data_IF_132520469874
#
_entry.id   IF_132520469874
#
_cell.length_a   1.000
_cell.length_b   1.000
_cell.length_c   1.000
_cell.angle_alpha   90.00
_cell.angle_beta   90.00
_cell.angle_gamma   90.00
#
_symmetry.space_group_name_H-M   'P 1'
#
loop_
_entity.id
_entity.type
_entity.pdbx_description
1 polymer ?
#
# COMPACT_ATOMS: atom_id res chain seq x y z
N UNK A 1 -25.89 -11.39 48.79
CA UNK A 1 -25.18 -9.91 48.18
C UNK A 1 -23.51 -10.14 47.55
N UNK A 2 -23.02 -10.81 48.79
CA UNK A 2 -21.99 -11.41 48.13
C UNK A 2 -21.56 -12.32 46.64
N UNK A 3 -22.21 -12.62 46.19
CA UNK A 3 -21.90 -13.50 45.09
C UNK A 3 -22.34 -13.39 43.49
N UNK A 4 -23.56 -12.27 43.91
CA UNK A 4 -24.17 -11.11 42.51
C UNK A 4 -23.13 -10.08 42.43
N UNK A 5 -21.69 -10.12 43.16
CA UNK A 5 -20.80 -8.98 43.14
C UNK A 5 -19.25 -9.48 42.37
N UNK A 6 -19.75 -11.21 42.44
CA UNK A 6 -18.76 -11.97 41.84
C UNK A 6 -19.46 -11.95 40.46
N UNK A 7 -20.50 -12.32 39.78
CA UNK A 7 -21.17 -12.42 38.86
C UNK A 7 -20.71 -10.82 37.87
N UNK A 8 -20.81 -9.57 38.98
CA UNK A 8 -20.59 -8.24 38.19
C UNK A 8 -19.20 -8.19 37.58
N UNK A 9 -17.90 -8.93 38.42
CA UNK A 9 -16.75 -9.11 38.23
C UNK A 9 -16.04 -9.72 37.06
N UNK A 10 -16.95 -10.73 36.85
CA UNK A 10 -16.68 -11.71 35.98
C UNK A 10 -17.28 -11.07 34.65
N UNK A 11 -18.64 -10.69 34.73
CA UNK A 11 -19.09 -10.14 33.35
C UNK A 11 -17.71 -8.97 32.70
N UNK A 12 -17.82 -8.26 33.75
CA UNK A 12 -16.76 -6.81 33.43
C UNK A 12 -15.38 -7.45 33.00
N UNK A 13 -14.99 -8.53 33.26
CA UNK A 13 -13.61 -8.93 33.17
C UNK A 13 -13.79 -9.76 31.88
N UNK A 14 -15.17 -10.58 31.43
CA UNK A 14 -14.96 -11.34 30.44
C UNK A 14 -15.44 -10.06 28.87
N UNK A 15 -16.20 -8.79 29.22
CA UNK A 15 -16.69 -7.83 28.57
C UNK A 15 -15.18 -7.04 28.22
N UNK A 16 -14.55 -6.96 29.12
CA UNK A 16 -12.42 -6.39 29.04
C UNK A 16 -11.97 -7.24 28.12
N UNK A 17 -12.20 -8.72 28.57
CA UNK A 17 -11.09 -9.47 28.28
C UNK A 17 -11.60 -10.15 25.85
N UNK A 18 -12.89 -9.77 26.05
CA UNK A 18 -13.42 -9.29 24.58
C UNK A 18 -13.13 -8.50 23.93
N UNK A 19 -12.93 -7.23 24.65
CA UNK A 19 -12.12 -5.56 24.32
C UNK A 19 -11.00 -5.88 23.89
N UNK A 20 -9.90 -6.36 24.36
CA UNK A 20 -8.57 -6.92 24.27
C UNK A 20 -8.60 -7.69 23.35
N UNK A 21 -9.03 -8.69 23.28
CA UNK A 21 -9.28 -9.78 22.15
C UNK A 21 -9.27 -9.35 20.84
N UNK A 22 -10.61 -8.09 20.81
CA UNK A 22 -10.80 -7.47 19.30
C UNK A 22 -9.28 -7.18 18.86
N UNK A 23 -8.37 -6.40 19.86
CA UNK A 23 -7.20 -5.14 19.55
C UNK A 23 -5.97 -6.36 18.72
N UNK A 24 -6.02 -6.89 18.32
CA UNK A 24 -5.26 -7.65 17.39
C UNK A 24 -5.01 -7.98 16.13
N UNK A 25 -4.84 -6.16 15.93
CA UNK A 25 -4.81 -6.24 14.20
C UNK A 25 -3.75 -6.41 13.92
N UNK A 26 -3.00 -7.00 13.33
CA UNK A 26 -1.74 -7.35 13.00
C UNK A 26 -1.05 -6.22 12.06
N UNK A 27 -1.73 -4.60 12.26
CA UNK A 27 -1.47 -3.53 11.26
C UNK A 27 -1.49 -3.72 9.82
N UNK A 28 -2.27 -4.81 9.67
CA UNK A 28 -2.44 -4.82 8.05
C UNK A 28 -3.73 -5.31 7.92
N UNK A 29 -4.25 -4.82 6.94
CA UNK A 29 -5.98 -4.91 6.81
C UNK A 29 -5.63 -5.46 5.57
N UNK A 30 -6.75 -6.83 4.98
CA UNK A 30 -6.82 -7.67 4.50
C UNK A 30 -8.20 -6.93 3.56
N UNK A 31 -7.74 -6.69 2.30
CA UNK A 31 -8.54 -6.31 1.26
C UNK A 31 -8.31 -6.93 0.03
N UNK A 32 -9.85 -7.16 -0.65
CA UNK A 32 -9.41 -7.69 -1.95
C UNK A 32 -9.75 -6.57 -3.03
N UNK A 33 -9.16 -6.69 -4.10
CA UNK A 33 -8.59 -5.27 -5.18
C UNK A 33 -9.31 -5.51 -6.24
N UNK A 34 -10.15 -4.71 -6.47
CA UNK A 34 -11.80 -5.06 -7.55
C UNK A 34 -11.21 -3.90 -8.62
N UNK A 35 -10.13 -3.38 -8.60
CA UNK A 35 -9.60 -3.00 -9.55
C UNK A 35 -8.49 -1.95 -9.80
N UNK A 36 -7.64 -2.07 -11.00
CA UNK A 36 -6.81 -0.96 -10.84
C UNK A 36 -7.25 0.06 -11.89
N UNK A 37 -6.68 1.66 -11.34
CA UNK A 37 -7.15 2.73 -11.78
C UNK A 37 -6.32 2.78 -13.32
N UNK A 38 -5.09 3.11 -11.94
CA UNK A 38 -3.80 3.74 -13.39
C UNK A 38 -2.20 2.70 -11.92
N UNK A 39 -1.31 2.84 -12.32
CA UNK A 39 -0.21 1.94 -11.73
C UNK A 39 -0.15 2.22 -10.26
N UNK A 40 -0.54 3.05 -9.74
CA UNK A 40 -0.55 3.86 -8.08
C UNK A 40 -1.99 3.78 -7.97
N UNK A 41 -3.02 3.63 -8.06
CA UNK A 41 -4.56 3.97 -7.45
C UNK A 41 -5.29 3.01 -7.76
N UNK A 42 -5.92 2.24 -6.72
CA UNK A 42 -6.66 1.04 -6.71
C UNK A 42 -7.47 1.34 -6.17
N UNK A 43 -8.89 0.41 -6.38
CA UNK A 43 -10.58 0.30 -6.07
C UNK A 43 -10.35 -1.17 -5.03
N UNK A 44 -10.66 -1.05 -3.88
CA UNK A 44 -10.37 -2.48 -2.94
C UNK A 44 -11.80 -2.10 -2.29
N UNK A 45 -12.10 -3.49 -1.61
CA UNK A 45 -13.01 -3.60 -0.53
C UNK A 45 -13.27 -4.39 0.25
N UNK A 46 -13.60 -4.13 1.65
CA UNK A 46 -13.16 -5.22 2.63
C UNK A 46 -14.38 -5.24 3.12
N UNK A 47 -14.59 -5.89 4.62
CA UNK A 47 -15.93 -6.27 5.52
C UNK A 47 -16.36 -4.75 5.39
N UNK A 48 -16.00 -3.85 5.76
CA UNK A 48 -16.74 -2.79 6.67
C UNK A 48 -17.13 -1.68 5.29
N UNK A 49 -16.32 -2.06 4.10
CA UNK A 49 -16.63 -1.17 2.99
C UNK A 49 -16.21 -1.43 1.57
N UNK A 50 -17.22 -1.60 0.63
CA UNK A 50 -17.40 -2.30 -0.36
C UNK A 50 -16.41 -1.77 -1.80
N UNK A 51 -16.14 -0.70 -1.45
CA UNK A 51 -15.86 0.11 -2.59
C UNK A 51 -15.18 1.57 -2.28
N UNK A 52 -13.83 1.36 -1.80
CA UNK A 52 -12.81 2.65 -1.56
C UNK A 52 -11.88 2.87 -2.37
N UNK A 53 -11.34 3.81 -2.91
CA UNK A 53 -10.35 4.31 -3.31
C UNK A 53 -9.02 4.25 -2.81
N UNK A 54 -7.83 3.60 -3.10
CA UNK A 54 -6.74 3.84 -2.41
C UNK A 54 -5.82 4.15 -3.31
N UNK A 55 -4.59 5.43 -2.68
CA UNK A 55 -3.54 5.80 -3.33
C UNK A 55 -2.63 5.02 -2.80
N UNK A 56 -1.41 4.38 -3.59
CA UNK A 56 -0.33 3.74 -3.17
C UNK A 56 0.55 4.75 -2.61
N UNK A 57 1.09 4.39 -1.39
CA UNK A 57 2.77 5.84 -0.54
C UNK A 57 3.60 5.35 -1.32
N UNK A 58 4.30 6.33 -1.41
CA UNK A 58 5.61 6.28 -1.89
C UNK A 58 6.19 6.27 -3.74
N UNK A 59 4.94 6.33 -4.23
CA UNK A 59 5.21 5.83 -5.88
C UNK A 59 4.29 7.02 -6.44
N UNK A 60 4.67 7.22 -7.72
CA UNK A 60 4.27 8.30 -8.61
C UNK A 60 4.32 7.48 -10.11
N UNK A 61 3.27 6.59 -10.58
CA UNK A 61 3.23 6.22 -11.80
C UNK A 61 2.53 6.92 -12.93
N UNK A 62 3.06 6.45 -14.07
CA UNK A 62 2.88 7.08 -15.28
C UNK A 62 1.39 7.23 -15.59
N UNK A 63 0.54 8.83 -15.48
CA UNK A 63 -0.46 8.86 -15.83
C UNK A 63 -1.37 8.06 -17.08
N UNK A 64 -2.30 7.81 -16.40
CA UNK A 64 -3.19 6.49 -17.45
C UNK A 64 -3.76 7.75 -18.76
N UNK A 65 -2.94 7.49 -20.19
CA UNK A 65 -3.31 8.52 -21.28
C UNK A 65 -2.72 9.30 -21.95
N UNK A 66 -1.61 9.67 -20.74
CA UNK A 66 -0.89 11.39 -20.66
C UNK A 66 0.38 10.79 -20.81
N UNK A 67 0.97 9.46 -20.24
CA UNK A 67 2.45 9.80 -20.29
C UNK A 67 2.94 8.14 -21.12
N UNK A 68 4.38 8.37 -21.25
CA UNK A 68 4.63 6.91 -21.79
C UNK A 68 4.97 6.05 -20.78
N UNK A 69 4.54 4.32 -21.50
CA UNK A 69 4.71 3.42 -20.32
C UNK A 69 3.15 3.44 -19.33
N UNK A 70 1.96 4.15 -19.23
CA UNK A 70 0.89 4.16 -18.49
C UNK A 70 0.75 2.75 -19.17
N UNK A 71 0.62 1.68 -19.50
CA UNK A 71 0.18 0.78 -20.03
C UNK A 71 0.90 -0.18 -19.62
N UNK A 72 1.73 -0.26 -19.47
CA UNK A 72 3.26 -1.24 -18.87
C UNK A 72 2.89 -0.99 -17.31
N UNK A 73 2.85 -0.31 -16.52
CA UNK A 73 2.68 0.55 -15.66
C UNK A 73 1.38 -0.15 -14.79
N UNK A 74 0.45 0.17 -15.58
CA UNK A 74 -1.10 -0.57 -15.41
C UNK A 74 -1.34 -1.71 -15.56
N UNK A 75 -0.71 -2.26 -16.30
CA UNK A 75 -0.95 -3.91 -16.60
C UNK A 75 -0.26 -4.58 -15.75
N UNK A 76 1.23 -4.30 -15.08
CA UNK A 76 1.88 -4.44 -14.22
C UNK A 76 1.22 -4.87 -12.97
N UNK A 77 0.67 -3.90 -12.45
CA UNK A 77 -0.50 -3.07 -10.86
C UNK A 77 -1.21 -4.37 -11.07
N UNK A 78 -2.08 -4.44 -12.30
CA UNK A 78 -2.99 -5.11 -12.78
C UNK A 78 -2.21 -6.98 -12.00
N UNK A 79 -1.39 -6.96 -12.97
CA UNK A 79 -1.18 -8.71 -12.87
C UNK A 79 -0.56 -8.73 -11.37
N UNK A 80 -0.32 -7.48 -10.70
CA UNK A 80 0.26 -7.45 -8.93
C UNK A 80 -1.45 -7.99 -8.12
N UNK A 81 -2.20 -7.44 -8.24
CA UNK A 81 -3.39 -6.79 -7.45
C UNK A 81 -4.75 -7.33 -7.90
N UNK A 82 -5.14 -6.81 -9.02
CA UNK A 82 -6.37 -6.82 -9.55
C UNK A 82 -6.48 -8.64 -9.23
N UNK A 83 -7.76 -8.12 -8.62
CA UNK A 83 -8.67 -9.43 -8.38
C UNK A 83 -8.23 -10.27 -7.71
N UNK A 84 -7.38 -9.93 -7.04
CA UNK A 84 -6.74 -10.55 -6.33
C UNK A 84 -6.96 -9.81 -4.59
N UNK A 85 -6.74 -10.94 -3.25
CA UNK A 85 -6.11 -10.10 -2.02
C UNK A 85 -5.02 -9.70 -1.85
N UNK A 86 -5.24 -8.11 -1.38
CA UNK A 86 -3.94 -7.85 -0.38
C UNK A 86 -3.85 -7.13 1.08
N UNK A 87 -2.99 -7.14 1.40
CA UNK A 87 -3.08 -6.36 2.93
C UNK A 87 -2.22 -4.82 2.57
N UNK A 88 -3.52 -4.10 3.57
CA UNK A 88 -3.09 -2.36 3.41
C UNK A 88 -2.58 -1.90 4.90
N UNK A 89 -1.31 -1.36 5.21
CA UNK A 89 -0.60 -1.18 5.62
C UNK A 89 -1.02 0.78 5.71
N UNK A 90 -1.73 1.21 7.01
CA UNK A 90 -1.47 2.63 6.81
C UNK A 90 -0.22 2.71 7.53
N UNK A 91 0.32 4.31 7.55
CA UNK A 91 1.26 5.04 7.46
C UNK A 91 0.88 5.78 8.92
N UNK A 92 0.94 7.25 8.16
CA UNK A 92 0.36 8.46 9.72
C UNK A 92 -0.59 8.65 9.03
N UNK A 93 -0.83 9.09 7.64
CA UNK A 93 -2.16 9.78 7.34
C UNK A 93 -3.38 9.07 6.98
N UNK A 94 -4.71 9.14 7.41
CA UNK A 94 -5.56 8.64 6.66
C UNK A 94 -6.16 8.35 5.11
N UNK A 95 -6.49 9.47 4.31
CA UNK A 95 -6.56 10.09 3.20
C UNK A 95 -6.15 11.31 2.52
N UNK A 96 -5.91 11.33 1.65
CA UNK A 96 -5.50 12.58 0.88
C UNK A 96 -6.45 13.42 0.85
N UNK A 97 -6.30 14.82 0.10
CA UNK A 97 -7.25 16.00 -0.40
C UNK A 97 -8.10 15.56 -0.99
N UNK A 98 -7.87 14.43 -2.02
CA UNK A 98 -9.26 13.60 -2.94
C UNK A 98 -10.34 12.62 -2.55
N UNK A 99 -9.72 12.36 -0.87
CA UNK A 99 -10.34 11.13 -0.70
C UNK A 99 -9.99 10.29 -0.41
N UNK A 100 -8.94 9.91 -1.25
CA UNK A 100 -8.29 8.17 -1.38
C UNK A 100 -7.58 7.97 0.04
N UNK A 101 -7.92 6.62 0.37
CA UNK A 101 -7.27 6.39 1.42
C UNK A 101 -5.78 5.95 1.25
N UNK A 102 -4.81 6.61 1.78
CA UNK A 102 -2.92 6.83 1.61
C UNK A 102 -2.39 5.05 2.41
N UNK A 103 -2.01 4.27 1.77
CA UNK A 103 -2.05 2.97 2.44
C UNK A 103 -0.38 2.61 1.24
N UNK A 104 0.41 1.74 2.16
CA UNK A 104 1.29 0.59 1.63
C UNK A 104 0.86 -0.63 1.07
N UNK A 105 0.48 -1.26 0.37
CA UNK A 105 -0.05 -2.27 -0.24
C UNK A 105 1.02 -3.61 -0.81
N UNK A 106 0.73 -4.35 0.27
CA UNK A 106 1.61 -5.81 0.14
C UNK A 106 0.80 -6.72 -0.36
N UNK A 107 1.44 -7.96 -1.12
CA UNK A 107 0.98 -8.93 -1.50
C UNK A 107 0.73 -9.95 -0.70
N UNK A 108 1.76 -10.00 0.42
CA UNK A 108 1.38 -10.85 1.88
C UNK A 108 1.95 -9.95 3.07
N UNK A 109 1.51 -10.46 4.20
CA UNK A 109 1.93 -9.80 5.43
C UNK A 109 3.38 -9.98 5.90
N UNK A 110 4.18 -9.39 5.48
CA UNK A 110 6.03 -9.75 5.92
C UNK A 110 5.97 -10.19 7.34
N UNK A 111 6.73 -11.74 7.48
CA UNK A 111 7.40 -12.11 9.19
C UNK A 111 7.96 -10.63 9.35
N UNK A 112 9.31 -9.89 8.96
CA UNK A 112 9.65 -8.98 9.28
C UNK A 112 9.76 -7.77 7.99
N UNK A 113 10.06 -6.60 8.14
CA UNK A 113 9.54 -5.29 7.26
C UNK A 113 11.10 -5.23 7.27
N UNK A 114 11.76 -6.25 6.72
CA UNK A 114 13.55 -5.93 6.51
C UNK A 114 13.30 -5.57 4.43
N UNK A 115 14.51 -4.65 4.18
CA UNK A 115 14.85 -4.90 2.99
C UNK A 115 14.22 -5.69 1.94
N UNK A 116 14.92 -7.13 2.16
CA UNK A 116 14.49 -7.79 1.27
C UNK A 116 12.67 -8.21 1.43
N UNK A 117 12.25 -8.66 2.04
CA UNK A 117 10.93 -8.62 2.38
C UNK A 117 10.23 -7.48 2.33
N UNK A 118 10.79 -6.18 2.09
CA UNK A 118 10.19 -5.00 1.59
C UNK A 118 10.02 -4.90 -0.19
N UNK A 119 11.69 -5.29 -0.88
CA UNK A 119 11.43 -5.27 -2.32
C UNK A 119 10.76 -6.63 -2.97
N UNK A 120 10.36 -7.35 -1.87
CA UNK A 120 9.92 -8.33 -2.86
C UNK A 120 8.26 -9.03 -2.42
N UNK A 121 7.51 -7.85 -1.77
CA UNK A 121 6.04 -8.43 -1.10
C UNK A 121 5.54 -6.92 -1.03
N UNK A 122 6.17 -5.88 -0.97
CA UNK A 122 5.07 -4.13 -0.90
C UNK A 122 5.46 -3.44 -2.79
N UNK A 123 4.08 -3.43 -2.87
CA UNK A 123 3.72 -3.39 -4.58
C UNK A 123 4.20 -2.28 -5.37
N UNK A 124 4.41 -1.30 -3.99
CA UNK A 124 5.44 0.25 -4.73
C UNK A 124 6.74 0.20 -5.21
N UNK A 125 7.18 -0.84 -3.76
CA UNK A 125 9.03 -1.42 -4.02
C UNK A 125 9.02 -2.50 -5.57
N UNK A 126 7.82 -2.92 -5.35
CA UNK A 126 8.52 -3.98 -7.05
C UNK A 126 7.74 -3.11 -8.03
N UNK A 127 7.11 -1.96 -8.21
CA UNK A 127 6.69 -0.98 -9.30
C UNK A 127 8.14 -0.40 -9.69
N UNK A 128 8.86 0.25 -8.47
CA UNK A 128 10.27 0.60 -8.73
C UNK A 128 11.11 -0.15 -8.87
N UNK A 129 11.25 -1.45 -8.42
CA UNK A 129 12.36 -2.34 -9.05
C UNK A 129 12.06 -2.67 -10.69
N UNK A 130 11.03 -2.44 -11.10
CA UNK A 130 10.57 -2.77 -12.67
C UNK A 130 10.99 -1.66 -13.04
N UNK A 131 10.88 -0.16 -12.38
CA UNK A 131 11.27 0.97 -13.48
C UNK A 131 9.98 1.18 -14.02
N UNK A 132 8.90 1.47 -13.03
CA UNK A 132 7.40 1.19 -13.53
C UNK A 132 6.59 2.31 -12.94
N UNK A 133 7.46 2.82 -11.64
CA UNK A 133 7.09 4.73 -11.20
C UNK A 133 8.42 4.46 -10.87
N UNK A 134 7.92 6.02 -10.31
CA UNK A 134 9.17 7.04 -9.57
C UNK A 134 9.36 7.32 -8.19
N UNK A 135 9.57 7.00 -7.75
CA UNK A 135 9.67 7.67 -5.78
C UNK A 135 9.06 9.21 -5.86
N UNK A 136 7.81 9.13 -4.96
CA UNK A 136 6.96 10.19 -4.93
C UNK A 136 6.33 10.16 -3.02
N UNK A 137 7.38 11.38 -2.24
CA UNK A 137 6.91 11.75 -0.97
C UNK A 137 5.50 11.99 -0.45
N UNK A 138 4.94 11.28 0.14
CA UNK A 138 3.74 12.10 0.55
C UNK A 138 3.86 11.91 2.29
N UNK A 139 4.15 13.61 2.50
CA UNK A 139 4.71 14.07 3.66
C UNK A 139 3.11 13.51 5.13
N UNK A 140 3.29 13.38 5.95
CA UNK A 140 4.13 12.59 6.38
C UNK A 140 4.57 10.95 6.43
N UNK A 141 3.91 10.49 5.59
CA UNK A 141 3.66 9.33 5.04
C UNK A 141 5.11 8.81 4.51
N UNK A 142 6.30 8.38 5.35
CA UNK A 142 7.53 8.60 5.02
C UNK A 142 8.38 7.30 4.99
N UNK A 143 7.76 6.53 5.86
CA UNK A 143 8.20 4.79 6.36
C UNK A 143 9.31 3.84 5.60
N UNK A 144 8.59 3.88 4.28
CA UNK A 144 9.89 3.01 3.71
C UNK A 144 10.35 3.99 2.58
N UNK A 145 10.52 5.21 2.73
CA UNK A 145 11.12 6.28 1.65
C UNK A 145 12.42 5.64 1.42
N UNK A 146 13.32 5.34 2.19
CA UNK A 146 14.67 5.32 2.50
C UNK A 146 15.18 4.51 1.41
N UNK A 147 14.51 3.01 1.74
CA UNK A 147 14.00 1.66 1.09
C UNK A 147 13.67 2.01 -0.47
N UNK A 148 13.14 2.56 -0.88
CA UNK A 148 12.36 2.80 -2.54
C UNK A 148 13.56 3.60 -2.83
N UNK A 149 14.22 4.99 -2.28
CA UNK A 149 15.00 5.62 -3.37
C UNK A 149 16.32 4.75 -3.43
N UNK A 150 16.51 3.25 -2.39
CA UNK A 150 17.59 2.61 -3.13
C UNK A 150 17.36 1.62 -4.42
N UNK A 151 15.86 0.96 -4.31
CA UNK A 151 15.55 0.36 -5.29
C UNK A 151 15.34 1.09 -6.41
N UNK A 152 14.57 2.39 -6.67
CA UNK A 152 14.74 3.40 -7.92
C UNK A 152 16.41 3.67 -8.46
N UNK A 153 16.87 3.85 -7.33
CA UNK A 153 18.48 3.94 -7.54
C UNK A 153 19.12 2.71 -8.94
N UNK A 154 18.65 1.42 -7.72
CA UNK A 154 18.79 0.31 -8.90
C UNK A 154 18.20 0.41 -10.01
N UNK A 155 16.86 0.45 -9.67
CA UNK A 155 16.40 0.25 -11.19
C UNK A 155 16.76 0.88 -12.40
N UNK A 156 17.14 2.25 -11.75
CA UNK A 156 17.51 3.47 -13.04
C UNK A 156 19.26 3.24 -13.71
N UNK A 157 20.43 2.37 -12.52
CA UNK A 157 21.53 1.97 -12.88
C UNK A 157 21.76 1.00 -14.32
N UNK A 158 20.26 0.01 -13.85
CA UNK A 158 20.57 -1.31 -14.66
C UNK A 158 18.73 -1.04 -15.86
N UNK A 159 18.99 0.21 -16.06
CA UNK A 159 17.89 0.92 -17.29
C UNK A 159 16.74 -0.04 -17.44
N UNK A 160 16.20 -0.30 -16.15
CA UNK A 160 14.73 -1.17 -16.06
C UNK A 160 13.69 -0.49 -16.38
N UNK A 161 12.80 -0.73 -17.09
CA UNK A 161 11.27 -0.54 -17.61
C UNK A 161 11.16 0.98 -18.54
N UNK A 162 10.85 2.28 -18.24
CA UNK A 162 11.05 3.38 -18.78
C UNK A 162 12.34 4.54 -18.46
N UNK A 163 13.35 3.77 -17.92
CA UNK A 163 14.82 3.97 -17.45
C UNK A 163 15.30 3.74 -18.42
N UNK A 164 15.33 2.91 -19.59
CA UNK A 164 15.70 2.86 -20.87
C UNK A 164 16.00 4.23 -21.94
N UNK A 165 15.45 4.75 -21.52
CA UNK A 165 15.04 6.11 -22.04
C UNK A 165 15.50 7.22 -21.79
N UNK A 166 16.59 7.76 -22.70
CA UNK A 166 17.82 9.26 -22.06
C UNK A 166 16.43 10.43 -21.96
N UNK A 167 15.35 10.65 -22.32
CA UNK A 167 14.52 11.40 -22.38
C UNK A 167 13.41 11.43 -21.18
N UNK A 168 12.94 12.21 -20.31
CA UNK A 168 11.79 11.94 -18.95
C UNK A 168 10.47 11.27 -20.16
N UNK A 169 10.20 10.21 -20.03
CA UNK A 169 8.89 9.56 -20.16
C UNK A 169 7.85 9.88 -19.19
N UNK A 170 7.67 10.49 -18.27
CA UNK A 170 7.28 11.26 -16.97
C UNK A 170 7.28 12.24 -16.69
N UNK A 171 6.15 13.43 -16.25
CA UNK A 171 6.34 14.21 -15.38
C UNK A 171 7.36 14.26 -14.12
N UNK A 172 7.75 13.23 -13.88
CA UNK A 172 8.53 13.20 -12.43
C UNK A 172 7.36 13.10 -11.32
N UNK A 173 7.63 14.00 -10.16
CA UNK A 173 7.14 14.62 -9.11
C UNK A 173 6.41 15.81 -9.12
N UNK A 174 6.51 16.25 -10.08
CA UNK A 174 5.68 17.65 -10.40
C UNK A 174 4.18 17.32 -10.56
N UNK A 175 3.22 17.57 -9.96
CA UNK A 175 2.04 17.75 -9.73
C UNK A 175 1.21 18.81 -10.74
#
# INVERSE_FOLDING_TARGET
MKDKLKYIFLTIFILLFLYFYKSTSSGFDKVYISKVIDGDTIRATSSDDSNFKVRLIGINAPEKGKEKYWKESKSYAQKLMENKYCYLEKDTSNKDKYGRYLRYVWLKTPKKKNFKNIEELNVSAIMLKKGLARTYTFEPDVLYLKEFKKIEKKARKFKRGFWIYKKPVTRGNKR
#
